data_IF_539727837063
#
_entry.id   IF_539727837063
#
_cell.length_a   1.000
_cell.length_b   1.000
_cell.length_c   1.000
_cell.angle_alpha   90.00
_cell.angle_beta   90.00
_cell.angle_gamma   90.00
#
_symmetry.space_group_name_H-M   'P 1'
#
loop_
_entity.id
_entity.type
_entity.pdbx_description
1 polymer ?
#
# COMPACT_ATOMS: atom_id res chain seq x y z
N UNK A 1 17.96 -29.80 37.18
CA UNK A 1 18.01 -28.66 36.22
C UNK A 1 17.32 -28.53 34.75
N UNK A 2 16.11 -27.75 34.93
CA UNK A 2 14.86 -27.53 34.13
C UNK A 2 15.22 -26.41 33.23
N UNK A 3 15.33 -27.13 31.82
CA UNK A 3 15.69 -26.53 30.74
C UNK A 3 14.37 -25.56 30.44
N UNK A 4 14.45 -23.73 30.40
CA UNK A 4 13.59 -23.44 29.93
C UNK A 4 12.97 -23.53 28.27
N UNK A 5 12.03 -24.16 27.41
CA UNK A 5 12.34 -24.16 26.36
C UNK A 5 12.09 -22.78 25.93
N UNK A 6 12.89 -22.17 24.84
CA UNK A 6 12.73 -21.11 24.16
C UNK A 6 11.26 -21.36 22.93
N UNK A 7 10.89 -19.53 23.75
CA UNK A 7 9.34 -19.87 23.03
C UNK A 7 9.63 -18.84 21.78
N UNK A 8 9.96 -19.33 20.71
CA UNK A 8 9.75 -18.74 19.45
C UNK A 8 8.67 -18.64 18.92
N UNK A 9 7.44 -18.61 19.67
CA UNK A 9 6.38 -18.02 19.45
C UNK A 9 6.19 -16.77 20.17
N UNK A 10 6.63 -15.83 19.66
CA UNK A 10 5.78 -14.66 19.53
C UNK A 10 5.30 -14.45 18.42
N UNK A 11 4.29 -15.03 18.04
CA UNK A 11 3.29 -14.78 17.65
C UNK A 11 2.94 -12.96 17.38
N UNK A 12 3.44 -12.77 16.36
CA UNK A 12 3.27 -11.34 16.15
C UNK A 12 1.64 -11.20 15.74
N UNK A 13 0.49 -11.08 17.17
CA UNK A 13 -0.57 -10.95 17.06
C UNK A 13 -0.56 -9.28 16.60
N UNK A 14 -1.26 -9.53 15.38
CA UNK A 14 -1.43 -8.00 14.31
C UNK A 14 -2.45 -7.57 15.38
N UNK A 15 -2.16 -6.65 16.08
CA UNK A 15 -3.22 -5.74 16.78
C UNK A 15 -4.13 -5.60 15.71
N UNK A 16 -4.89 -5.60 16.55
CA UNK A 16 -6.52 -5.68 15.61
C UNK A 16 -6.66 -4.16 14.31
N UNK A 17 -6.15 -3.54 14.77
CA UNK A 17 -6.18 -1.90 14.40
C UNK A 17 -5.02 -1.82 13.69
N UNK A 18 -3.73 -2.59 13.73
CA UNK A 18 -2.69 -2.74 13.17
C UNK A 18 -2.91 -3.14 11.42
N UNK A 19 -3.66 -4.18 11.24
CA UNK A 19 -4.24 -4.81 10.16
C UNK A 19 -5.30 -3.17 9.15
N UNK A 20 -6.19 -3.31 9.65
CA UNK A 20 -7.11 -2.39 9.52
C UNK A 20 -6.22 -0.93 9.18
N UNK A 21 -5.46 -0.42 9.92
CA UNK A 21 -4.84 0.77 9.25
C UNK A 21 -3.92 0.78 8.50
N UNK A 22 -2.99 -0.15 8.28
CA UNK A 22 -2.10 -0.60 7.13
C UNK A 22 -3.28 -0.79 5.61
N UNK A 23 -4.72 -1.32 5.88
CA UNK A 23 -5.27 -1.07 4.66
C UNK A 23 -5.86 0.03 4.63
N UNK A 24 -6.36 0.57 5.13
CA UNK A 24 -6.67 1.99 5.63
C UNK A 24 -6.04 3.49 4.68
N UNK A 25 -4.68 3.14 5.42
CA UNK A 25 -3.36 3.79 5.08
C UNK A 25 -3.27 3.66 3.18
N UNK A 26 -3.41 2.26 2.68
CA UNK A 26 -3.34 1.93 1.47
C UNK A 26 -4.43 2.73 0.32
N UNK A 27 -5.68 2.53 0.69
CA UNK A 27 -6.99 3.11 0.37
C UNK A 27 -6.68 4.78 0.51
N UNK A 28 -5.96 5.32 1.45
CA UNK A 28 -6.11 6.59 1.42
C UNK A 28 -4.55 7.24 -0.02
N UNK A 29 -3.68 6.25 0.39
CA UNK A 29 -2.84 6.46 -0.47
C UNK A 29 -3.48 6.40 -2.07
N UNK A 30 -3.99 5.25 -2.55
CA UNK A 30 -4.72 4.93 -3.64
C UNK A 30 -5.52 6.21 -3.79
N UNK A 31 -6.26 6.73 -3.02
CA UNK A 31 -7.39 8.03 -3.19
C UNK A 31 -6.29 9.02 -3.66
N UNK A 32 -5.23 9.41 -2.90
CA UNK A 32 -4.62 10.65 -2.72
C UNK A 32 -3.52 10.73 -4.51
N UNK A 33 -3.11 9.21 -4.45
CA UNK A 33 -2.48 9.32 -5.93
C UNK A 33 -3.42 9.24 -7.36
N UNK A 34 -4.45 8.80 -7.37
CA UNK A 34 -5.80 9.48 -8.16
C UNK A 34 -5.83 10.57 -8.10
N UNK A 35 -6.53 11.28 -7.09
CA UNK A 35 -6.46 12.92 -6.67
C UNK A 35 -5.29 13.26 -7.31
N UNK A 36 -4.52 13.28 -7.00
CA UNK A 36 -3.24 14.22 -7.40
C UNK A 36 -3.00 14.45 -9.09
N UNK A 37 -2.85 12.52 -9.87
CA UNK A 37 -3.26 12.48 -11.00
C UNK A 37 -3.66 13.51 -12.17
N UNK A 38 -5.40 13.56 -11.27
CA UNK A 38 -6.21 14.51 -12.05
C UNK A 38 -6.27 15.69 -11.66
N UNK A 39 -6.03 15.88 -10.65
CA UNK A 39 -5.39 17.73 -10.08
C UNK A 39 -4.13 17.92 -11.56
N UNK A 40 -3.10 17.50 -11.36
CA UNK A 40 -2.02 17.51 -12.53
C UNK A 40 -2.57 17.90 -13.98
N UNK A 41 -3.66 16.67 -13.75
CA UNK A 41 -4.13 16.81 -15.33
C UNK A 41 -4.99 17.55 -15.73
N UNK A 42 -5.63 18.08 -14.96
CA UNK A 42 -6.45 19.36 -14.97
C UNK A 42 -5.79 20.59 -15.42
N UNK A 43 -5.15 20.89 -14.49
CA UNK A 43 -4.08 22.06 -14.38
C UNK A 43 -3.15 22.36 -16.21
N UNK A 44 -2.87 20.78 -16.82
CA UNK A 44 -1.90 20.52 -17.50
C UNK A 44 -3.13 21.05 -18.83
N UNK A 45 -4.50 20.40 -18.62
CA UNK A 45 -5.69 20.73 -20.04
C UNK A 45 -6.01 22.28 -19.72
N UNK A 46 -6.13 23.35 -18.73
CA UNK A 46 -6.34 24.55 -18.41
C UNK A 46 -5.02 25.36 -18.77
N UNK A 47 -3.50 24.55 -18.97
CA UNK A 47 -2.78 25.30 -19.59
C UNK A 47 -2.19 25.22 -21.31
N UNK A 48 -3.29 23.96 -21.77
CA UNK A 48 -3.03 23.76 -22.95
C UNK A 48 -1.38 23.16 -24.11
N UNK A 49 -0.55 23.25 -23.03
CA UNK A 49 0.39 22.68 -23.03
C UNK A 49 1.03 21.20 -22.54
N UNK A 50 1.12 20.55 -23.68
CA UNK A 50 1.60 18.96 -23.27
C UNK A 50 3.01 19.74 -23.36
N UNK A 51 3.45 19.87 -22.13
CA UNK A 51 5.26 19.83 -22.24
C UNK A 51 5.54 18.79 -21.55
N UNK A 52 6.93 17.89 -22.69
CA UNK A 52 7.07 16.70 -22.06
C UNK A 52 7.54 16.80 -20.80
N UNK A 53 7.80 17.64 -19.59
CA UNK A 53 8.11 17.55 -18.65
C UNK A 53 7.05 16.78 -17.78
N UNK A 54 5.56 17.29 -18.24
CA UNK A 54 4.46 16.97 -17.20
C UNK A 54 4.30 15.93 -17.93
N UNK A 55 4.18 15.17 -18.81
CA UNK A 55 3.84 13.88 -19.57
C UNK A 55 4.84 12.61 -18.64
N UNK A 56 6.02 13.07 -18.49
CA UNK A 56 7.50 12.09 -17.68
C UNK A 56 6.99 12.13 -16.21
N UNK A 57 6.06 13.56 -15.30
CA UNK A 57 5.47 13.42 -14.37
C UNK A 57 4.53 12.29 -14.28
N UNK A 58 3.84 12.84 -14.92
CA UNK A 58 2.57 11.60 -15.13
C UNK A 58 2.56 10.74 -15.26
N UNK A 59 3.62 10.15 -15.95
CA UNK A 59 4.48 8.74 -16.20
C UNK A 59 4.91 8.35 -14.65
N UNK A 60 5.39 9.19 -14.25
CA UNK A 60 6.31 9.18 -12.90
C UNK A 60 5.58 8.75 -11.61
N UNK A 61 4.34 9.79 -11.37
CA UNK A 61 3.32 9.40 -10.54
C UNK A 61 2.50 8.39 -10.92
N UNK A 62 2.32 7.90 -12.37
CA UNK A 62 1.79 6.41 -12.63
C UNK A 62 2.03 5.48 -12.34
N UNK A 63 3.67 5.44 -12.27
CA UNK A 63 4.64 4.27 -12.14
C UNK A 63 4.57 4.05 -10.49
N UNK A 64 4.40 5.39 -9.99
CA UNK A 64 4.77 5.25 -8.25
C UNK A 64 3.23 4.95 -7.42
N UNK A 65 2.39 4.84 -8.32
CA UNK A 65 0.97 4.74 -8.42
C UNK A 65 0.41 3.04 -8.85
N UNK A 66 1.38 2.27 -9.62
CA UNK A 66 1.34 1.12 -9.75
C UNK A 66 2.14 0.25 -8.93
N UNK A 67 3.52 0.89 -8.53
CA UNK A 67 3.76 0.38 -7.53
C UNK A 67 3.44 0.03 -6.06
N UNK A 68 2.86 1.15 -5.44
CA UNK A 68 1.96 1.44 -4.85
C UNK A 68 0.46 0.68 -4.82
N UNK A 69 0.22 0.25 -5.47
CA UNK A 69 -1.13 -0.73 -5.71
C UNK A 69 -0.46 -2.30 -5.79
N UNK A 70 0.67 -2.57 -5.86
CA UNK A 70 1.55 -3.37 -5.72
C UNK A 70 2.02 -4.06 -4.31
N UNK A 71 2.25 -2.89 -3.67
CA UNK A 71 2.38 -3.13 -1.76
C UNK A 71 1.05 -3.16 -1.55
N UNK A 72 -0.46 -3.83 -2.32
CA UNK A 72 -1.13 -4.03 -1.16
C UNK A 72 -0.58 -5.04 0.01
N UNK A 73 -1.19 -4.55 1.14
CA UNK A 73 -0.70 -5.40 2.70
C UNK A 73 -1.45 -6.81 2.34
N UNK A 74 -0.17 -7.80 2.34
CA UNK A 74 -0.79 -9.14 2.24
C UNK A 74 -1.20 -9.78 3.51
N UNK A 75 -2.81 -10.14 3.22
CA UNK A 75 -3.39 -10.78 4.55
C UNK A 75 -2.66 -12.10 4.78
N UNK A 76 -1.75 -12.11 6.14
CA UNK A 76 -1.13 -13.33 6.69
C UNK A 76 -2.45 -14.53 7.08
N UNK A 77 -2.65 -15.20 5.55
CA UNK A 77 -3.23 -16.72 5.72
C UNK A 77 -2.58 -17.42 6.73
N UNK A 78 -3.23 -17.49 7.80
CA UNK A 78 -2.90 -18.29 9.09
C UNK A 78 -3.58 -19.45 8.30
N UNK A 79 -2.39 -20.99 8.65
CA UNK A 79 -3.14 -22.25 8.13
C UNK A 79 -3.93 -22.76 9.69
N UNK A 80 -4.91 -22.72 8.91
CA UNK A 80 -6.01 -23.59 9.82
C UNK A 80 -5.39 -25.04 9.79
N UNK A 81 -4.68 -25.44 10.75
CA UNK A 81 -4.38 -26.63 11.61
C UNK A 81 -5.77 -27.61 11.91
N UNK A 82 -6.16 -28.17 10.97
CA UNK A 82 -7.35 -29.16 10.97
C UNK A 82 -6.20 -30.72 11.58
N UNK A 83 -6.78 -30.27 13.13
CA UNK A 83 -6.38 -31.70 13.14
C UNK A 83 -7.60 -32.36 14.21
N UNK A 84 -7.74 -33.32 12.76
CA UNK A 84 -8.74 -34.89 13.04
C UNK A 84 -7.84 -35.87 13.20
#
# INVERSE_FOLDING_TARGET
MKTKPINDQQVTQPYPLGGDLKQRIWLLGVSFWVFGIIDRSIAIFSDGSLSTLDLTQLLTASFFFVCWLFLKPARKLEPSESNE
#
